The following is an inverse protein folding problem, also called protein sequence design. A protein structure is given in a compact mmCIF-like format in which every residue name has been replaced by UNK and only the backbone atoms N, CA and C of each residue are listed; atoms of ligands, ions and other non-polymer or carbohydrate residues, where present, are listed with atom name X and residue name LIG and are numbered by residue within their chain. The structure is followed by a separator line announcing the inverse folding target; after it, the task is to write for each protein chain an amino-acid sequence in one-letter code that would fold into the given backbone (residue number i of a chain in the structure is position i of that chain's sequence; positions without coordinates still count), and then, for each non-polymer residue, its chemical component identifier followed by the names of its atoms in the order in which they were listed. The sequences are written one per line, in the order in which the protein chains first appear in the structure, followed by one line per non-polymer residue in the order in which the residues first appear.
data_IF_667682821539
#
_entry.id   IF_667682821539
#
_cell.length_a   1.000
_cell.length_b   1.000
_cell.length_c   1.000
_cell.angle_alpha   90.00
_cell.angle_beta   90.00
_cell.angle_gamma   90.00
#
_symmetry.space_group_name_H-M   'P 1'
#
loop_
_entity.id
_entity.type
_entity.pdbx_description
1 polymer ?
#
# COMPACT_ATOMS: atom_id res chain seq x y z
N UNK A 1 0.20 13.82 -18.89
CA UNK A 1 0.13 12.55 -18.33
C UNK A 1 1.12 12.44 -17.79
N UNK A 2 -0.01 11.62 -16.34
CA UNK A 2 0.71 11.33 -15.27
C UNK A 2 1.84 10.23 -15.15
N UNK A 3 2.73 10.67 -14.51
CA UNK A 3 4.25 9.74 -13.81
C UNK A 3 3.65 9.24 -12.72
N UNK A 4 2.78 7.95 -13.40
CA UNK A 4 2.74 7.34 -11.77
C UNK A 4 3.92 6.97 -11.85
N UNK A 5 4.34 6.91 -10.51
CA UNK A 5 5.32 6.49 -9.86
C UNK A 5 5.56 5.27 -10.01
N UNK A 6 6.08 3.82 -10.08
CA UNK A 6 5.73 2.54 -9.77
C UNK A 6 7.08 2.42 -8.86
N UNK A 7 6.37 1.33 -8.24
CA UNK A 7 7.30 0.67 -7.28
C UNK A 7 7.36 -0.85 -7.04
N UNK A 8 8.22 -1.96 -6.95
CA UNK A 8 7.98 -3.06 -6.55
C UNK A 8 7.84 -3.20 -5.03
N UNK A 9 6.33 -3.81 -4.84
CA UNK A 9 5.68 -5.09 -3.75
C UNK A 9 6.21 -5.91 -3.43
N UNK A 10 6.77 -5.94 -2.15
CA UNK A 10 7.51 -7.24 -1.51
C UNK A 10 6.48 -7.90 -1.35
N UNK A 11 4.96 -7.37 -0.86
CA UNK A 11 3.90 -8.01 -0.31
C UNK A 11 2.82 -8.84 -1.58
N UNK A 12 3.04 -8.30 -2.72
CA UNK A 12 2.52 -8.57 -3.53
C UNK A 12 3.09 -9.32 -4.86
N UNK A 13 4.38 -9.05 -4.27
CA UNK A 13 5.27 -10.00 -5.77
C UNK A 13 5.20 -9.09 -7.27
N UNK A 14 4.62 -8.03 -7.35
CA UNK A 14 4.31 -7.38 -9.13
C UNK A 14 4.73 -5.82 -8.10
N UNK A 15 4.47 -5.36 -9.44
CA UNK A 15 4.86 -3.53 -9.48
C UNK A 15 3.64 -3.09 -9.20
N UNK A 16 2.93 -2.32 -8.42
CA UNK A 16 2.26 -1.10 -8.21
C UNK A 16 2.78 0.34 -8.38
N UNK A 17 1.13 1.30 -8.58
CA UNK A 17 1.59 2.35 -8.13
C UNK A 17 1.69 2.83 -6.92
N UNK A 18 2.35 3.98 -6.68
CA UNK A 18 2.87 4.28 -5.42
C UNK A 18 1.77 4.58 -4.22
N UNK A 19 0.51 5.03 -5.33
CA UNK A 19 -0.76 5.05 -4.60
C UNK A 19 -1.72 4.23 -4.05
N UNK A 20 -1.42 3.13 -5.21
CA UNK A 20 -2.01 1.90 -3.91
C UNK A 20 -0.69 1.01 -2.77
N UNK A 21 0.50 1.69 -3.34
CA UNK A 21 1.80 1.39 -1.67
C UNK A 21 1.07 2.07 -0.47
N UNK A 22 0.21 3.53 -0.28
CA UNK A 22 0.38 4.27 0.37
C UNK A 22 -0.52 3.72 0.68
N UNK A 23 -2.09 3.08 -0.13
CA UNK A 23 -3.64 2.99 0.81
C UNK A 23 -2.99 1.63 1.46
N UNK A 24 -2.51 1.02 0.74
CA UNK A 24 -2.18 -0.43 1.99
C UNK A 24 -1.50 -0.05 3.21
N UNK A 25 -0.39 1.09 3.30
CA UNK A 25 0.18 1.44 4.29
C UNK A 25 -0.99 2.49 5.38
N UNK A 26 -1.72 2.98 4.84
CA UNK A 26 -2.80 3.80 5.63
C UNK A 26 -3.52 2.70 6.28
N UNK A 27 -4.50 1.97 5.40
CA UNK A 27 -4.74 0.68 6.25
C UNK A 27 -4.50 -0.17 7.63
N UNK A 28 -3.14 -0.53 7.28
CA UNK A 28 -2.08 -0.91 7.72
C UNK A 28 -1.55 -0.38 9.78
N UNK A 29 -1.74 1.39 9.20
CA UNK A 29 -1.49 2.00 10.52
C UNK A 29 -3.01 2.56 11.00
N UNK A 30 -3.94 1.85 10.62
CA UNK A 30 -5.80 2.32 11.03
C UNK A 30 -5.88 3.45 10.15
N UNK A 31 -5.36 4.94 9.23
CA UNK A 31 -5.44 5.66 9.07
C UNK A 31 -6.62 6.07 8.12
N UNK A 32 -6.73 4.59 7.42
CA UNK A 32 -8.00 4.30 6.36
C UNK A 32 -8.30 2.62 6.63
N UNK A 33 -9.94 2.44 6.15
CA UNK A 33 -10.79 1.57 6.53
C UNK A 33 -10.13 0.29 4.95
N UNK A 34 -10.24 -1.04 5.58
CA UNK A 34 -10.08 -2.04 4.75
C UNK A 34 -10.81 -2.08 3.86
N UNK A 35 -11.42 -1.16 3.80
CA UNK A 35 -12.38 -1.71 2.10
C UNK A 35 -11.85 -0.70 1.04
N UNK A 36 -11.21 -0.21 1.13
CA UNK A 36 -10.18 0.27 -0.08
C UNK A 36 -8.88 -0.49 -0.73
N UNK A 37 -8.62 -1.86 0.12
CA UNK A 37 -7.79 -2.84 -0.28
C UNK A 37 -8.50 -3.01 -1.68
N UNK A 38 -10.20 -3.53 -0.97
CA UNK A 38 -10.82 -3.93 -2.83
C UNK A 38 -10.74 -3.76 -3.61
N UNK A 39 -10.18 -2.41 -3.74
CA UNK A 39 -10.04 -1.65 -5.30
C UNK A 39 -8.64 -2.29 -5.51
N UNK A 40 -7.63 -2.11 -4.68
CA UNK A 40 -6.09 -2.80 -4.96
C UNK A 40 -6.24 -4.07 -5.69
N UNK A 41 -6.92 -4.80 -4.79
CA UNK A 41 -6.96 -6.02 -4.77
C UNK A 41 -8.23 -6.69 -6.39
N UNK A 42 -8.66 -5.83 -6.57
CA UNK A 42 -9.36 -6.13 -8.08
C UNK A 42 -8.50 -4.99 -9.02
N UNK A 43 -7.83 -4.04 -9.06
CA UNK A 43 -7.01 -3.24 -9.98
C UNK A 43 -5.25 -4.39 -10.61
N UNK A 44 -5.27 -5.01 -9.38
CA UNK A 44 -3.52 -5.36 -9.76
C UNK A 44 -4.33 -7.16 -9.62
N UNK A 45 -5.58 -7.76 -9.53
CA UNK A 45 -6.09 -8.97 -9.25
C UNK A 45 -5.09 -10.02 -8.37
N UNK A 46 -4.93 -9.68 -7.22
CA UNK A 46 -4.36 -9.77 -5.81
C UNK A 46 -5.10 -9.71 -4.80
N UNK A 47 -4.30 -10.79 -3.89
CA UNK A 47 -5.11 -10.79 -2.73
C UNK A 47 -4.10 -9.97 -1.59
N UNK A 48 -4.89 -9.37 -0.16
CA UNK A 48 -4.07 -8.44 0.49
C UNK A 48 -4.31 -9.00 1.86
N UNK A 49 -3.31 -9.60 2.10
CA UNK A 49 -3.64 -9.93 3.80
C UNK A 49 -3.22 -9.04 4.99
N UNK A 50 -3.93 -8.72 5.23
CA UNK A 50 -3.84 -7.43 6.47
C UNK A 50 -2.75 -8.02 7.36
N UNK A 51 -2.84 -8.74 7.87
CA UNK A 51 -2.04 -9.72 8.70
C UNK A 51 -0.73 -9.40 8.41
N UNK A 52 0.04 -9.85 7.06
CA UNK A 52 1.19 -9.93 6.37
C UNK A 52 1.81 -8.64 5.71
N UNK A 53 0.66 -7.99 5.40
CA UNK A 53 0.92 -6.41 5.28
C UNK A 53 1.32 -5.81 6.51
N UNK A 54 0.79 -5.78 7.43
CA UNK A 54 1.85 -4.95 8.71
C UNK A 54 3.28 -5.64 9.00
N UNK A 55 3.56 -6.45 8.90
CA UNK A 55 5.02 -6.55 8.72
C UNK A 55 5.55 -6.29 7.81
N UNK A 56 5.42 -6.77 6.63
CA UNK A 56 6.29 -6.35 5.30
C UNK A 56 5.91 -4.77 4.78
N UNK A 57 5.03 -3.90 5.15
CA UNK A 57 4.98 -2.58 5.11
C UNK A 57 5.40 -2.21 5.83
N UNK A 58 5.98 -2.16 7.11
CA UNK A 58 6.55 -1.95 8.31
C UNK A 58 7.98 -1.12 7.77
N UNK A 59 8.72 -2.15 7.39
CA UNK A 59 10.13 -2.16 6.35
C UNK A 59 9.99 -1.43 5.31
N UNK A 60 8.81 -1.04 4.29
CA UNK A 60 8.53 -0.35 3.28
C UNK A 60 7.94 0.88 3.30
N UNK A 61 8.94 1.55 4.19
CA UNK A 61 8.19 2.91 4.77
C UNK A 61 8.53 4.06 2.93
N UNK A 62 7.52 4.08 2.16
CA UNK A 62 6.78 4.33 0.97
C UNK A 62 5.92 5.56 2.30
N UNK A 63 6.40 6.30 3.02
CA UNK A 63 5.94 7.74 3.05
C UNK A 63 6.69 8.55 4.55
N UNK A 64 7.48 9.37 4.16
CA UNK A 64 7.54 10.68 5.20
C UNK A 64 5.91 10.63 5.65
N UNK A 65 5.35 10.23 6.44
CA UNK A 65 4.29 11.18 7.32
C UNK A 65 5.38 11.39 8.74
N UNK A 66 5.83 12.87 8.58
CA UNK A 66 6.06 13.71 9.28
C UNK A 66 4.88 14.24 9.52
N UNK A 67 4.43 14.13 10.32
CA UNK A 67 3.85 14.91 11.46
C UNK A 67 4.80 16.56 11.82
N UNK A 68 4.80 17.42 11.37
CA UNK A 68 4.96 18.05 11.74
C UNK A 68 3.78 18.75 13.00
N UNK A 69 3.88 18.26 14.00
CA UNK A 69 3.72 18.86 15.06
C UNK A 69 4.45 20.28 14.79
#
# INVERSE_FOLDING_TARGET
MNNEFICDCPLLKIRIDEGACYDINAVVEKWAKENILKIIEKQFQVRIDVSKAKEVCSTCKHYPFDRKD
#
